data_IF_816293782597
#
_entry.id   IF_816293782597
#
_cell.length_a   1.000
_cell.length_b   1.000
_cell.length_c   1.000
_cell.angle_alpha   90.00
_cell.angle_beta   90.00
_cell.angle_gamma   90.00
#
_symmetry.space_group_name_H-M   'P 1'
#
loop_
_entity.id
_entity.type
_entity.pdbx_description
1 polymer ?
#
# COMPACT_ATOMS: atom_id res chain seq x y z
N UNK A 1 8.13 -5.28 16.78
CA UNK A 1 7.34 -4.82 16.80
C UNK A 1 6.75 -4.40 18.26
N UNK A 2 6.94 -2.75 18.45
CA UNK A 2 5.77 -2.91 19.59
C UNK A 2 4.44 -3.09 19.72
N UNK A 3 3.96 -3.79 21.06
CA UNK A 3 2.38 -3.76 20.94
C UNK A 3 2.15 -2.97 22.16
N UNK A 4 1.08 -2.24 21.45
CA UNK A 4 1.10 -1.46 23.25
C UNK A 4 -0.48 -1.73 24.11
N UNK A 5 -0.96 -1.59 25.34
CA UNK A 5 -1.93 -1.47 25.59
C UNK A 5 -3.58 -1.03 25.14
N UNK A 6 -3.59 -0.43 24.12
CA UNK A 6 -4.61 -0.02 23.01
C UNK A 6 -4.79 -0.80 22.26
N UNK A 7 -3.49 -1.63 21.61
CA UNK A 7 -3.65 -2.05 20.43
C UNK A 7 -4.45 -3.54 20.55
N UNK A 8 -3.72 -4.05 21.92
CA UNK A 8 -3.94 -5.03 22.67
C UNK A 8 -5.77 -5.49 23.18
N UNK A 9 -6.01 -4.19 23.76
CA UNK A 9 -7.33 -3.69 24.09
C UNK A 9 -8.80 -3.78 22.60
N UNK A 10 -8.30 -3.19 21.36
CA UNK A 10 -8.67 -2.95 20.14
C UNK A 10 -8.66 -4.00 19.35
N UNK A 11 -7.55 -5.26 19.60
CA UNK A 11 -7.59 -6.37 18.68
C UNK A 11 -8.59 -7.52 19.47
N UNK A 12 -8.82 -7.91 20.87
CA UNK A 12 -9.60 -8.69 21.70
C UNK A 12 -10.59 -8.00 21.66
N UNK A 13 -10.90 -6.55 21.33
CA UNK A 13 -12.57 -6.17 21.43
C UNK A 13 -13.02 -6.07 19.57
N UNK A 14 -12.28 -6.24 19.00
CA UNK A 14 -13.04 -6.33 17.33
C UNK A 14 -12.81 -7.69 16.81
N UNK A 15 -11.62 -8.31 17.08
CA UNK A 15 -11.31 -9.35 16.50
C UNK A 15 -11.37 -10.86 17.11
N UNK A 16 -11.09 -10.78 18.48
CA UNK A 16 -11.77 -11.83 19.42
C UNK A 16 -13.14 -11.45 19.45
N UNK A 17 -13.56 -10.34 19.80
CA UNK A 17 -15.26 -10.34 19.62
C UNK A 17 -15.64 -10.28 21.20
N UNK A 18 -15.09 -10.09 22.18
CA UNK A 18 -14.70 -9.65 23.76
C UNK A 18 -15.65 -8.68 24.09
N UNK A 19 -16.94 -8.54 24.72
CA UNK A 19 -16.99 -7.75 25.33
C UNK A 19 -16.77 -6.46 26.36
N UNK A 20 -17.23 -5.28 27.03
CA UNK A 20 -17.02 -4.93 28.57
C UNK A 20 -15.50 -4.49 28.66
N UNK A 21 -15.38 -3.22 28.87
CA UNK A 21 -13.70 -2.89 29.20
C UNK A 21 -13.14 -3.95 30.30
N UNK A 22 -14.02 -4.14 31.43
CA UNK A 22 -13.21 -4.95 32.43
C UNK A 22 -12.90 -6.45 32.06
N UNK A 23 -13.61 -7.22 31.16
CA UNK A 23 -13.44 -8.29 30.93
C UNK A 23 -12.49 -8.02 29.88
N UNK A 24 -12.71 -7.09 28.99
CA UNK A 24 -11.58 -7.33 28.20
C UNK A 24 -10.02 -7.23 28.80
N UNK A 25 -9.66 -6.15 30.04
CA UNK A 25 -9.05 -6.01 30.41
C UNK A 25 -8.30 -7.15 31.19
N UNK A 26 -8.84 -7.99 32.13
CA UNK A 26 -8.94 -9.42 32.53
C UNK A 26 -8.37 -10.45 31.40
N UNK A 27 -8.85 -10.30 30.30
CA UNK A 27 -8.88 -11.13 29.24
C UNK A 27 -7.02 -11.00 28.78
N UNK A 28 -6.47 -9.68 28.55
CA UNK A 28 -5.09 -9.34 28.20
C UNK A 28 -4.49 -9.57 29.29
N UNK A 29 -4.78 -9.45 30.72
CA UNK A 29 -3.87 -9.48 31.92
C UNK A 29 -3.59 -11.04 31.85
N UNK A 30 -4.50 -12.16 31.63
CA UNK A 30 -4.69 -13.09 31.80
C UNK A 30 -3.67 -13.85 30.95
N UNK A 31 -4.28 -13.67 29.65
CA UNK A 31 -3.53 -14.12 28.40
C UNK A 31 -2.51 -13.59 27.36
N UNK A 32 -1.58 -12.12 28.07
CA UNK A 32 -0.78 -11.27 27.27
C UNK A 32 -0.07 -11.81 26.01
N UNK A 33 0.92 -13.28 26.53
CA UNK A 33 1.41 -13.61 25.25
C UNK A 33 0.74 -13.98 23.60
N UNK A 34 -0.39 -15.24 24.62
CA UNK A 34 -1.53 -15.46 23.58
C UNK A 34 -1.54 -13.77 22.63
N UNK A 35 -2.22 -12.89 23.03
CA UNK A 35 -3.26 -11.54 22.41
C UNK A 35 -1.41 -11.31 21.21
N UNK A 36 -0.70 -11.20 22.16
CA UNK A 36 -0.08 -10.39 21.42
C UNK A 36 0.98 -11.35 20.15
N UNK A 37 0.84 -12.80 19.98
CA UNK A 37 1.10 -13.68 19.36
C UNK A 37 0.19 -13.99 18.30
N UNK A 38 -0.99 -13.43 18.48
CA UNK A 38 -2.47 -14.05 17.53
C UNK A 38 -2.52 -12.44 16.50
N UNK A 39 -2.18 -11.10 17.55
CA UNK A 39 -1.60 -9.93 16.75
C UNK A 39 -0.35 -10.14 15.21
N UNK A 40 0.67 -10.79 16.27
CA UNK A 40 1.65 -10.83 15.37
C UNK A 40 0.93 -11.51 14.23
N UNK A 41 0.72 -13.35 14.69
CA UNK A 41 0.00 -13.49 13.16
C UNK A 41 -0.67 -12.93 12.27
N UNK A 42 -1.56 -11.86 13.13
CA UNK A 42 -2.84 -11.36 12.33
C UNK A 42 -2.25 -10.06 11.32
N UNK A 43 -0.77 -9.63 11.43
CA UNK A 43 -0.37 -8.57 10.92
C UNK A 43 0.62 -9.36 10.19
N UNK A 44 1.05 -10.65 10.37
CA UNK A 44 1.40 -11.38 8.99
C UNK A 44 0.84 -11.56 8.18
N UNK A 45 -0.32 -11.96 7.71
CA UNK A 45 -0.92 -12.34 7.30
C UNK A 45 -1.76 -10.82 6.47
N UNK A 46 -1.47 -9.88 6.72
CA UNK A 46 -1.74 -8.44 6.87
C UNK A 46 -1.69 -8.12 4.56
N UNK A 47 -1.94 -7.71 4.16
CA UNK A 47 -1.59 -7.03 2.63
C UNK A 47 -1.36 -5.57 2.66
N UNK A 48 -0.55 -4.86 2.28
CA UNK A 48 -0.22 -3.72 2.27
C UNK A 48 -1.29 -2.63 1.27
N UNK A 49 -1.74 -1.98 1.97
CA UNK A 49 -3.05 -1.52 1.01
C UNK A 49 -1.81 0.05 0.32
N UNK A 50 -1.41 0.86 1.21
CA UNK A 50 -0.97 2.15 1.04
C UNK A 50 0.22 1.76 1.93
N UNK A 51 1.42 2.74 1.35
CA UNK A 51 2.61 3.34 2.52
C UNK A 51 2.93 4.31 2.17
N UNK A 52 3.40 5.44 3.46
CA UNK A 52 3.90 6.23 3.83
C UNK A 52 2.92 7.60 3.79
N UNK A 53 1.32 7.13 3.90
CA UNK A 53 0.59 8.11 3.68
C UNK A 53 -0.48 8.61 5.15
N UNK A 54 -0.16 10.13 4.92
CA UNK A 54 -0.17 10.81 6.20
C UNK A 54 -1.92 11.76 6.00
N UNK A 55 -2.47 11.52 6.79
CA UNK A 55 -3.93 11.83 6.86
C UNK A 55 -3.85 13.37 7.81
N UNK A 56 -3.96 14.17 6.73
CA UNK A 56 -4.48 15.65 7.22
C UNK A 56 -3.29 16.13 8.00
N UNK A 57 -1.99 16.19 7.43
CA UNK A 57 -0.70 17.13 7.83
C UNK A 57 -0.03 16.18 9.19
N UNK A 58 -0.09 14.92 9.31
CA UNK A 58 0.23 14.16 10.25
C UNK A 58 1.53 13.24 10.04
N UNK A 59 1.72 12.59 10.99
CA UNK A 59 2.61 11.35 11.04
C UNK A 59 2.82 10.57 9.53
N UNK A 60 3.50 10.22 8.69
CA UNK A 60 3.56 9.02 7.72
C UNK A 60 2.92 8.41 8.18
N UNK A 61 2.21 7.04 7.81
CA UNK A 61 1.51 6.07 8.37
C UNK A 61 2.04 4.84 7.42
N UNK A 62 2.00 3.73 7.64
CA UNK A 62 1.21 2.42 6.23
C UNK A 62 0.41 1.71 7.28
N UNK A 63 -0.77 1.66 5.79
CA UNK A 63 -2.04 1.13 5.88
C UNK A 63 -1.51 -0.26 5.50
N UNK A 64 -2.67 -1.46 6.41
CA UNK A 64 -2.62 -3.20 5.66
C UNK A 64 -3.88 -3.46 6.36
N UNK A 65 -4.57 -4.31 5.44
CA UNK A 65 -6.02 -5.21 5.28
C UNK A 65 -5.67 -6.55 5.90
N UNK A 66 -6.25 -6.92 6.50
CA UNK A 66 -6.54 -8.24 6.71
C UNK A 66 -8.34 -8.07 6.89
N UNK A 67 -8.62 -9.59 6.45
CA UNK A 67 -10.19 -9.63 5.92
C UNK A 67 -10.83 -8.11 6.06
N UNK A 68 -11.86 -7.59 7.17
CA UNK A 68 -11.74 -6.02 7.16
C UNK A 68 -12.01 -5.36 7.98
N UNK A 69 -9.98 -5.68 8.52
CA UNK A 69 -9.62 -4.89 9.57
C UNK A 69 -8.56 -4.19 8.70
N UNK A 70 -8.54 -2.71 8.86
CA UNK A 70 -7.49 -2.17 8.36
C UNK A 70 -6.57 -1.74 9.64
N UNK A 71 -5.58 -1.62 9.27
CA UNK A 71 -4.13 -2.09 9.91
C UNK A 71 -3.45 -0.69 9.83
N UNK A 72 -3.00 0.20 10.95
CA UNK A 72 -2.68 0.95 10.76
C UNK A 72 -0.97 0.86 11.85
N UNK A 73 0.10 1.36 10.82
CA UNK A 73 1.56 1.05 11.54
C UNK A 73 2.42 2.77 11.43
N UNK A 74 3.42 2.50 12.07
CA UNK A 74 4.66 3.55 11.56
C UNK A 74 5.30 2.61 10.36
N UNK A 75 6.24 3.00 9.68
CA UNK A 75 6.79 3.15 8.73
C UNK A 75 7.89 1.79 8.74
N UNK A 76 7.29 0.87 7.66
CA UNK A 76 8.41 -0.81 8.16
C UNK A 76 8.04 -1.13 8.95
N UNK A 77 6.58 -1.15 9.51
CA UNK A 77 5.93 -2.30 10.29
C UNK A 77 6.89 -2.19 11.90
N UNK A 78 7.69 -1.25 12.24
CA UNK A 78 7.99 -1.26 13.54
C UNK A 78 7.09 -1.20 14.92
N UNK A 79 5.86 -0.43 14.56
CA UNK A 79 5.03 -0.22 15.53
C UNK A 79 3.50 0.06 14.88
N UNK A 80 2.80 -1.19 15.57
CA UNK A 80 1.33 -1.16 15.20
C UNK A 80 0.90 0.33 16.15
N UNK A 81 0.12 0.71 15.50
CA UNK A 81 -0.68 2.12 15.99
C UNK A 81 -1.96 1.63 16.54
N UNK A 82 -2.79 0.73 15.43
CA UNK A 82 -4.26 0.97 15.92
C UNK A 82 -4.54 -0.11 14.93
N UNK A 83 -6.10 -0.52 15.01
CA UNK A 83 -7.06 -1.48 14.39
C UNK A 83 -7.77 -0.97 14.05
N UNK A 84 -8.84 -0.93 12.98
CA UNK A 84 -10.20 -0.26 12.83
C UNK A 84 -10.43 -1.34 11.79
N UNK A 85 -11.70 -1.66 12.62
CA UNK A 85 -13.04 -2.65 11.40
C UNK A 85 -13.22 -1.32 10.26
N UNK A 86 -13.32 -1.72 9.45
CA UNK A 86 -14.18 -1.28 8.32
C UNK A 86 -15.31 -1.22 7.58
N UNK A 87 -15.90 -2.12 8.95
CA UNK A 87 -17.14 -2.25 8.51
C UNK A 87 -18.16 -1.64 9.93
N UNK A 88 -17.40 -2.20 11.15
CA UNK A 88 -18.17 -1.24 12.42
C UNK A 88 -17.94 0.31 12.48
N UNK A 89 -17.14 1.32 11.87
CA UNK A 89 -16.87 2.35 12.58
C UNK A 89 -18.12 3.13 11.55
N UNK A 90 -18.87 2.46 10.78
CA UNK A 90 -20.04 3.45 9.82
C UNK A 90 -21.48 2.51 10.39
N UNK A 91 -22.10 3.68 11.11
CA UNK A 91 -23.54 3.27 11.32
C UNK A 91 -24.28 3.23 9.89
N UNK A 92 -24.25 3.25 8.70
CA UNK A 92 -24.54 3.53 7.65
C UNK A 92 -23.72 2.09 6.69
N UNK A 93 -24.77 1.17 6.32
CA UNK A 93 -24.18 -0.41 5.63
C UNK A 93 -23.92 0.21 3.88
N UNK A 94 -24.37 1.60 3.48
CA UNK A 94 -23.93 2.08 2.85
C UNK A 94 -22.25 2.70 2.26
N UNK A 95 -21.93 3.61 3.50
CA UNK A 95 -20.99 3.62 3.63
C UNK A 95 -19.61 2.29 4.03
N UNK A 96 -19.87 1.24 4.70
CA UNK A 96 -19.21 -0.34 4.40
C UNK A 96 -19.09 -0.56 3.27
N UNK A 97 -20.12 -0.83 2.12
CA UNK A 97 -19.65 -1.38 0.94
C UNK A 97 -18.97 -0.02 -0.09
N UNK A 98 -19.09 0.98 0.21
CA UNK A 98 -18.46 2.04 -0.51
C UNK A 98 -16.84 1.73 0.11
N UNK A 99 -16.67 1.53 1.18
CA UNK A 99 -15.06 1.91 2.09
C UNK A 99 -14.73 0.37 1.34
N UNK A 100 -15.26 -1.15 0.80
CA UNK A 100 -14.94 -2.08 0.82
C UNK A 100 -14.60 -1.89 -0.82
N UNK A 101 -15.64 -1.26 -1.76
CA UNK A 101 -15.08 -0.74 -2.88
C UNK A 101 -13.77 -0.06 -3.35
N UNK A 102 -13.55 0.94 -2.11
CA UNK A 102 -12.41 1.27 -2.55
C UNK A 102 -11.01 0.21 -2.04
N UNK A 103 -11.31 -0.42 -1.16
CA UNK A 103 -10.06 -0.98 -0.58
C UNK A 103 -9.89 -2.13 -1.97
N UNK A 104 -11.00 -2.83 -2.40
CA UNK A 104 -10.89 -3.31 -3.67
C UNK A 104 -10.58 -2.76 -4.60
N UNK A 105 -10.62 -1.67 -5.03
CA UNK A 105 -9.67 -1.37 -6.38
C UNK A 105 -8.44 -0.65 -6.01
N UNK A 106 -7.97 -0.39 -4.50
CA UNK A 106 -6.65 -0.19 -4.29
C UNK A 106 -5.93 -1.03 -4.80
N UNK A 107 -6.06 -2.59 -4.35
CA UNK A 107 -5.89 -3.78 -4.06
C UNK A 107 -5.41 -4.28 -5.82
N UNK A 108 -6.58 -3.71 -6.73
CA UNK A 108 -6.42 -3.78 -7.89
C UNK A 108 -5.54 -2.91 -8.39
N UNK A 109 -5.19 -1.78 -7.95
CA UNK A 109 -4.26 -0.63 -8.99
C UNK A 109 -2.85 -1.07 -8.33
N UNK A 110 -2.24 -1.86 -6.92
CA UNK A 110 -1.44 -2.25 -6.39
C UNK A 110 -0.74 -3.55 -7.28
N UNK A 111 -2.06 -4.42 -8.12
CA UNK A 111 -1.14 -5.13 -8.64
C UNK A 111 -0.89 -4.56 -9.76
N UNK A 112 -1.97 -3.56 -10.88
CA UNK A 112 -1.29 -3.36 -12.01
C UNK A 112 -0.50 -2.61 -11.48
N UNK A 113 0.60 -1.71 -10.61
CA UNK A 113 1.34 -1.43 -10.35
C UNK A 113 2.74 -2.03 -10.63
N UNK A 114 2.48 -3.41 -9.80
CA UNK A 114 3.35 -4.07 -9.90
C UNK A 114 3.52 -4.53 -10.86
N UNK A 115 2.53 -4.88 -12.00
CA UNK A 115 2.70 -5.27 -13.58
C UNK A 115 4.05 -3.98 -14.26
N UNK A 116 3.50 -3.28 -14.34
CA UNK A 116 4.09 -2.02 -14.99
C UNK A 116 5.33 -1.71 -14.20
N UNK A 117 5.79 -2.10 -13.09
CA UNK A 117 7.08 -1.74 -13.12
C UNK A 117 7.92 -3.45 -13.31
N UNK A 118 7.27 -4.49 -13.51
CA UNK A 118 7.83 -5.55 -13.97
C UNK A 118 8.38 -5.09 -15.84
N UNK A 119 7.35 -4.56 -16.33
CA UNK A 119 7.38 -4.07 -17.74
C UNK A 119 8.39 -3.23 -17.50
N UNK A 120 8.42 -1.58 -16.84
CA UNK A 120 9.53 -1.04 -16.61
C UNK A 120 10.77 -1.44 -16.53
N UNK A 121 11.27 -2.52 -15.66
CA UNK A 121 12.64 -2.97 -15.47
C UNK A 121 12.29 -3.72 -16.80
N UNK A 122 12.11 -4.54 -17.71
CA UNK A 122 12.46 -5.03 -19.02
C UNK A 122 13.22 -3.67 -19.60
N UNK A 123 11.94 -2.93 -20.24
CA UNK A 123 12.32 -1.41 -20.89
C UNK A 123 13.66 -0.97 -20.07
N UNK A 124 13.79 -0.36 -19.07
CA UNK A 124 15.12 0.18 -18.83
C UNK A 124 16.30 -0.95 -19.19
N UNK A 125 16.12 -2.66 -19.28
CA UNK A 125 17.67 -3.16 -19.49
C UNK A 125 17.96 -2.88 -20.91
N UNK A 126 16.92 -2.70 -22.07
CA UNK A 126 16.93 -2.43 -23.58
C UNK A 126 17.17 -0.99 -23.63
N UNK A 127 17.42 -0.22 -22.84
CA UNK A 127 17.89 1.19 -22.79
C UNK A 127 19.13 1.44 -22.38
N UNK A 128 19.30 0.25 -21.27
CA UNK A 128 20.77 0.64 -21.23
C UNK A 128 21.59 -0.14 -22.01
N UNK A 129 21.26 -1.03 -22.66
CA UNK A 129 21.60 -1.72 -23.63
C UNK A 129 21.91 -0.97 -24.89
N UNK A 130 20.90 -0.42 -25.20
CA UNK A 130 21.17 0.90 -26.49
C UNK A 130 22.36 1.74 -26.03
N UNK A 131 22.32 2.42 -24.93
CA UNK A 131 22.87 3.38 -24.37
C UNK A 131 24.49 2.88 -24.46
N UNK A 132 24.80 1.41 -23.86
CA UNK A 132 25.92 0.84 -24.09
C UNK A 132 26.46 0.88 -25.60
N UNK A 133 25.41 0.08 -26.84
CA UNK A 133 26.05 0.34 -28.27
C UNK A 133 26.08 1.77 -28.58
N UNK A 134 25.86 2.63 -27.87
CA UNK A 134 25.98 4.09 -28.63
C UNK A 134 27.24 4.34 -28.07
N UNK A 135 27.41 4.40 -26.98
CA UNK A 135 28.80 4.82 -26.44
C UNK A 135 30.28 3.86 -26.54
N UNK A 136 29.91 2.57 -27.14
CA UNK A 136 30.82 1.63 -27.49
C UNK A 136 31.35 1.47 -28.68
N UNK A 137 30.31 1.42 -29.73
CA UNK A 137 30.23 1.45 -31.11
C UNK A 137 30.16 2.80 -32.00
N UNK A 138 30.74 4.21 -31.54
CA UNK A 138 30.91 5.58 -31.79
C UNK A 138 31.81 5.47 -32.57
N UNK A 139 31.95 5.23 -33.86
CA UNK A 139 33.14 5.69 -34.58
C UNK A 139 33.54 4.33 -35.73
N UNK A 140 32.55 3.22 -35.02
CA UNK A 140 32.73 1.68 -35.44
C UNK A 140 32.06 1.17 -36.50
N UNK A 141 30.57 1.58 -36.30
CA UNK A 141 29.76 1.39 -37.05
C UNK A 141 29.02 3.11 -38.33
N UNK A 142 28.71 2.48 -39.21
CA UNK A 142 28.26 3.67 -39.95
C UNK A 142 26.82 4.44 -39.29
N UNK A 143 26.99 5.90 -40.58
CA UNK A 143 26.39 6.87 -38.99
C UNK A 143 24.27 6.60 -39.42
N UNK A 144 24.24 6.22 -40.29
CA UNK A 144 23.10 5.40 -40.57
C UNK A 144 22.33 4.69 -39.40
N UNK A 145 23.35 3.28 -38.57
CA UNK A 145 22.61 2.32 -38.04
C UNK A 145 22.90 3.06 -36.78
N UNK A 146 23.96 4.04 -36.63
CA UNK A 146 23.93 4.89 -35.32
C UNK A 146 22.36 5.61 -35.40
N UNK A 147 22.16 6.32 -36.32
CA UNK A 147 20.77 7.24 -35.82
C UNK A 147 19.71 6.18 -35.89
N UNK A 148 19.62 5.08 -36.42
CA UNK A 148 18.60 3.88 -35.94
C UNK A 148 18.89 3.59 -34.42
N UNK A 149 20.15 3.48 -33.90
CA UNK A 149 20.19 3.05 -32.52
C UNK A 149 19.57 4.44 -31.24
N UNK A 150 20.15 5.11 -31.99
CA UNK A 150 19.67 6.71 -31.15
C UNK A 150 18.01 6.82 -31.33
N UNK A 151 17.32 6.71 -32.21
CA UNK A 151 16.02 6.82 -32.73
C UNK A 151 15.39 5.05 -31.70
N UNK A 152 15.82 4.32 -31.93
CA UNK A 152 15.50 3.80 -30.76
C UNK A 152 15.30 3.71 -29.25
N UNK A 153 16.84 3.86 -28.64
CA UNK A 153 16.91 4.30 -27.63
C UNK A 153 15.77 5.77 -27.31
N UNK A 154 15.68 6.92 -27.95
CA UNK A 154 14.63 7.83 -27.62
C UNK A 154 13.11 6.75 -27.28
N UNK A 155 12.58 6.24 -28.48
CA UNK A 155 11.24 5.50 -28.09
C UNK A 155 11.23 4.43 -26.89
N UNK A 156 12.65 4.08 -26.58
CA UNK A 156 12.49 3.05 -25.45
C UNK A 156 12.25 3.33 -24.25
N UNK A 157 13.16 5.06 -24.07
CA UNK A 157 12.81 6.22 -22.99
C UNK A 157 11.48 6.58 -23.24
N UNK A 158 11.11 6.96 -24.36
CA UNK A 158 9.30 7.68 -24.14
C UNK A 158 8.43 6.57 -23.58
N UNK A 159 8.45 4.92 -24.01
CA UNK A 159 7.79 3.91 -23.02
C UNK A 159 8.38 3.95 -21.22
N UNK A 160 9.32 4.21 -20.93
CA UNK A 160 9.60 4.73 -19.70
C UNK A 160 8.73 5.43 -18.91
N UNK A 161 9.14 6.28 -19.28
CA UNK A 161 7.93 7.65 -19.19
C UNK A 161 6.79 7.72 -18.87
N UNK A 162 5.99 6.81 -20.13
CA UNK A 162 4.54 6.35 -20.11
C UNK A 162 4.46 5.26 -18.93
N UNK A 163 5.47 4.40 -18.60
CA UNK A 163 4.87 3.77 -17.38
C UNK A 163 5.01 4.02 -16.16
N UNK A 164 5.60 5.44 -16.38
CA UNK A 164 6.22 6.29 -15.24
C UNK A 164 4.60 6.79 -14.90
N UNK A 165 4.46 7.51 -15.43
CA UNK A 165 3.21 8.84 -15.29
C UNK A 165 1.95 7.65 -15.13
N UNK A 166 1.64 6.19 -16.01
CA UNK A 166 1.11 4.95 -15.12
C UNK A 166 1.00 5.03 -13.97
N UNK A 167 2.02 4.56 -13.65
CA UNK A 167 2.44 4.22 -12.08
C UNK A 167 2.01 5.11 -11.45
N UNK A 168 2.30 6.50 -11.60
CA UNK A 168 1.56 8.04 -10.93
C UNK A 168 0.66 8.29 -10.86
N UNK A 169 -0.34 8.10 -12.16
CA UNK A 169 -1.75 7.80 -11.89
C UNK A 169 -2.59 7.04 -10.60
N UNK A 170 -1.93 5.55 -11.08
CA UNK A 170 -2.38 5.03 -10.30
C UNK A 170 -2.64 5.19 -8.30
N UNK A 171 -1.16 5.41 -8.63
CA UNK A 171 -0.86 5.92 -6.96
C UNK A 171 -1.44 7.66 -6.55
N UNK A 172 -1.89 8.40 -7.18
CA UNK A 172 -3.02 9.02 -7.09
C UNK A 172 -4.62 8.66 -6.92
N UNK A 173 -5.11 8.06 -7.51
CA UNK A 173 -5.74 7.63 -6.78
C UNK A 173 -6.02 6.87 -6.70
N UNK A 174 -5.17 6.02 -5.63
CA UNK A 174 -5.63 5.36 -4.51
C UNK A 174 -4.83 5.83 -3.32
N UNK A 175 -4.59 7.11 -3.20
CA UNK A 175 -4.14 8.35 -2.41
C UNK A 175 -5.98 9.21 -2.31
N UNK A 176 -6.50 9.20 -3.12
CA UNK A 176 -7.60 10.11 -3.21
C UNK A 176 -8.42 8.83 -2.92
N UNK A 177 -8.93 7.72 -2.94
CA UNK A 177 -9.96 6.67 -2.58
C UNK A 177 -9.27 6.41 -1.06
N UNK A 178 -8.00 6.55 -0.13
CA UNK A 178 -7.86 6.80 0.86
C UNK A 178 -8.52 7.96 1.87
N UNK A 179 -8.14 9.36 0.91
CA UNK A 179 -8.71 10.30 1.40
C UNK A 179 -10.54 10.31 1.97
N UNK A 180 -11.18 9.60 0.90
CA UNK A 180 -12.57 9.76 0.79
C UNK A 180 -12.71 8.62 2.08
N UNK A 181 -12.17 7.56 2.26
CA UNK A 181 -12.01 6.62 3.27
C UNK A 181 -12.03 6.97 4.80
N UNK A 182 -11.11 7.87 4.96
CA UNK A 182 -11.20 8.88 6.23
C UNK A 182 -11.82 10.41 6.78
N UNK A 183 -12.38 10.37 5.05
CA UNK A 183 -13.32 11.80 5.76
C UNK A 183 -14.27 11.20 6.46
N UNK A 184 -14.85 12.25 7.48
CA UNK A 184 -15.59 11.98 8.46
C UNK A 184 -16.86 12.62 7.38
N UNK A 185 -18.03 11.54 7.67
CA UNK A 185 -19.36 11.94 7.16
C UNK A 185 -19.96 13.02 7.57
N UNK A 186 -19.77 14.21 7.61
CA UNK A 186 -20.55 15.06 8.45
C UNK A 186 -21.98 14.47 8.63
N UNK A 187 -22.23 14.22 10.00
CA UNK A 187 -23.93 13.98 10.43
C UNK A 187 -24.58 15.10 9.47
N UNK A 188 -25.57 14.81 8.14
CA UNK A 188 -26.74 15.66 7.77
C UNK A 188 -27.95 15.65 9.02
#
# INVERSE_FOLDING_TARGET
MLIDGHVKFRFVQRIMGIKGESEINKFITNNEYEVAYRILEFVNNAELLIENYAPARRDTLDYYINNETLIVMKPNKKELVTLFDVTLDSDNKQNTEKIKQYVKKIKMNNNEIKGIKIKQSKQNTISKHLEYMINYLIGDIDEYKMDIIQTDLQHSINICKEYATQEKALRMENRELMSEMFKKIKKS
#
